data_IF_694854665916
#
_entry.id   IF_694854665916
#
_cell.length_a   1.000
_cell.length_b   1.000
_cell.length_c   1.000
_cell.angle_alpha   90.00
_cell.angle_beta   90.00
_cell.angle_gamma   90.00
#
_symmetry.space_group_name_H-M   'P 1'
#
loop_
_entity.id
_entity.type
_entity.pdbx_description
1 polymer ?
#
# COMPACT_ATOMS: atom_id res chain seq x y z
N UNK A 1 -7.52 2.13 4.95
CA UNK A 1 -8.16 3.54 4.30
C UNK A 1 -8.75 3.96 5.73
N UNK A 2 -8.61 4.60 6.51
CA UNK A 2 -9.28 4.79 7.94
C UNK A 2 -9.54 6.36 7.60
N UNK A 3 -10.19 7.14 9.11
CA UNK A 3 -10.05 8.37 9.25
C UNK A 3 -9.17 9.03 10.17
N UNK A 4 -9.21 10.35 10.19
CA UNK A 4 -8.10 10.73 10.91
C UNK A 4 -7.85 10.60 12.81
N UNK A 5 -9.17 10.08 12.95
CA UNK A 5 -9.68 9.83 14.19
C UNK A 5 -9.05 8.30 14.35
N UNK A 6 -8.55 7.63 13.41
CA UNK A 6 -8.29 6.10 14.13
C UNK A 6 -6.73 6.50 14.68
N UNK A 7 -6.89 5.10 15.53
CA UNK A 7 -5.17 4.65 15.91
C UNK A 7 -4.30 4.55 14.85
N UNK A 8 -2.85 4.46 15.32
CA UNK A 8 -1.85 4.87 13.87
C UNK A 8 -1.67 3.22 13.90
N UNK A 9 -1.99 2.07 14.85
CA UNK A 9 -1.40 0.74 14.69
C UNK A 9 -2.92 0.01 13.80
N UNK A 10 -3.79 0.93 14.00
CA UNK A 10 -5.16 0.16 12.98
C UNK A 10 -4.77 0.81 11.93
N UNK A 11 -4.24 2.12 11.56
CA UNK A 11 -4.13 2.49 10.48
C UNK A 11 -3.00 1.72 9.17
N UNK A 12 -2.14 1.47 10.11
CA UNK A 12 -0.86 0.74 9.43
C UNK A 12 -0.96 -0.61 9.21
N UNK A 13 -2.11 -1.38 10.08
CA UNK A 13 -2.77 -2.93 9.53
C UNK A 13 -3.65 -2.92 8.55
N UNK A 14 -4.78 -1.64 8.31
CA UNK A 14 -5.55 -1.40 6.99
C UNK A 14 -4.84 -1.02 5.88
N UNK A 15 -3.31 -0.64 5.74
CA UNK A 15 -2.87 -0.24 5.06
C UNK A 15 -2.04 -1.34 4.26
N UNK A 16 -1.46 -2.44 4.89
CA UNK A 16 -1.03 -3.62 4.86
C UNK A 16 -2.12 -4.68 3.89
N UNK A 17 -3.37 -4.58 4.69
CA UNK A 17 -4.47 -5.52 4.44
C UNK A 17 -4.81 -5.16 2.67
N UNK A 18 -4.67 -3.69 2.33
CA UNK A 18 -4.53 -3.12 1.07
C UNK A 18 -3.87 -3.45 0.38
N UNK A 19 -2.40 -3.28 0.65
CA UNK A 19 -1.65 -3.63 -0.61
C UNK A 19 -1.64 -5.33 -0.51
N UNK A 20 -1.42 -5.97 0.33
CA UNK A 20 -1.27 -7.59 0.25
C UNK A 20 -2.79 -7.67 -0.54
N UNK A 21 -3.71 -7.57 -0.80
CA UNK A 21 -5.03 -7.62 -1.52
C UNK A 21 -4.75 -6.75 -2.72
N UNK A 22 -4.12 -6.07 -3.32
CA UNK A 22 -3.80 -5.94 -4.53
C UNK A 22 -2.48 -6.53 -5.12
N UNK A 23 -1.87 -7.32 -4.31
CA UNK A 23 -0.73 -7.75 -5.10
C UNK A 23 -0.81 -9.07 -5.20
N UNK A 24 -2.49 -10.14 -4.19
CA UNK A 24 -2.49 -11.11 -4.61
C UNK A 24 -3.29 -10.86 -6.09
N UNK A 25 -4.15 -9.89 -6.19
CA UNK A 25 -4.94 -9.35 -7.48
C UNK A 25 -3.97 -9.43 -9.14
N UNK A 26 -2.61 -9.26 -8.51
CA UNK A 26 -1.67 -8.96 -9.91
C UNK A 26 -2.15 -9.75 -10.85
N UNK A 27 -2.54 -10.02 -12.22
CA UNK A 27 -2.87 -10.70 -13.14
C UNK A 27 -1.54 -11.38 -13.51
N UNK A 28 -1.31 -12.31 -13.44
CA UNK A 28 0.03 -13.07 -13.58
C UNK A 28 0.14 -13.11 -15.48
N UNK A 29 -0.86 -13.42 -15.96
CA UNK A 29 -0.78 -13.84 -17.48
C UNK A 29 -0.66 -11.90 -18.10
N UNK A 30 0.36 -11.96 -18.42
CA UNK A 30 0.63 -10.48 -19.77
C UNK A 30 1.01 -9.61 -18.64
N UNK A 31 1.60 -9.42 -17.23
CA UNK A 31 2.66 -8.04 -16.95
C UNK A 31 3.69 -7.94 -17.18
N UNK A 32 3.81 -7.10 -18.26
CA UNK A 32 4.93 -6.86 -18.75
C UNK A 32 5.68 -5.27 -17.97
N UNK A 33 6.29 -5.60 -16.55
CA UNK A 33 7.03 -5.11 -15.78
C UNK A 33 6.41 -4.71 -14.34
N UNK A 34 6.40 -3.58 -13.51
CA UNK A 34 6.17 -3.68 -12.50
C UNK A 34 4.70 -2.76 -11.98
N UNK A 35 4.08 -4.01 -11.32
CA UNK A 35 2.11 -3.63 -11.34
C UNK A 35 1.98 -2.22 -10.73
N UNK A 36 2.79 -2.17 -9.59
CA UNK A 36 2.70 -1.01 -8.79
C UNK A 36 4.02 -0.23 -8.75
N UNK A 37 3.29 1.15 -9.19
CA UNK A 37 4.63 2.14 -9.68
C UNK A 37 4.97 3.34 -8.65
N UNK A 38 3.71 3.23 -7.78
CA UNK A 38 4.11 4.51 -6.91
C UNK A 38 2.54 4.28 -5.52
N UNK A 39 3.03 4.56 -5.00
CA UNK A 39 2.20 4.40 -3.57
C UNK A 39 1.84 5.75 -2.75
N UNK A 40 1.08 6.55 -2.65
CA UNK A 40 0.91 7.75 -2.35
C UNK A 40 0.01 7.69 -1.17
N UNK A 41 0.14 8.91 0.31
CA UNK A 41 -1.09 8.17 1.17
C UNK A 41 -1.06 9.98 1.29
N UNK A 42 -2.50 10.37 0.74
CA UNK A 42 -3.04 12.07 1.37
C UNK A 42 -4.44 11.96 1.89
N UNK A 43 -4.15 12.87 3.07
CA UNK A 43 -5.75 13.07 3.48
C UNK A 43 -6.67 13.84 2.38
N UNK A 44 -8.17 14.10 2.25
CA UNK A 44 -8.93 14.47 1.85
C UNK A 44 -8.97 15.96 1.66
N UNK A 45 -7.96 17.14 2.16
CA UNK A 45 -7.35 18.27 2.12
C UNK A 45 -6.47 18.63 2.02
N UNK A 46 -5.76 17.57 2.26
CA UNK A 46 -4.09 17.81 3.02
C UNK A 46 -2.52 17.79 1.63
N UNK A 47 -1.33 18.00 1.70
CA UNK A 47 -0.62 17.17 0.97
C UNK A 47 -0.41 15.98 0.88
N UNK A 48 -0.64 15.16 -0.28
CA UNK A 48 0.46 13.47 -0.22
C UNK A 48 1.90 13.44 -0.33
N UNK A 49 2.00 12.68 0.80
CA UNK A 49 3.07 12.15 0.96
C UNK A 49 3.17 10.64 0.30
N UNK A 50 4.45 10.55 -0.43
CA UNK A 50 4.77 9.77 -1.51
C UNK A 50 5.08 8.68 -0.36
N UNK A 51 5.04 7.25 -0.05
CA UNK A 51 6.08 6.36 0.54
C UNK A 51 6.59 5.86 -0.34
N UNK A 52 7.87 5.11 -0.30
CA UNK A 52 8.62 4.59 -0.89
C UNK A 52 7.79 2.96 -1.10
N UNK A 53 8.05 2.63 -2.19
CA UNK A 53 7.52 1.91 -2.85
C UNK A 53 8.43 0.48 -2.89
N UNK A 54 9.45 0.54 -2.27
CA UNK A 54 10.73 -0.48 -1.75
C UNK A 54 10.36 -0.95 -0.70
N UNK A 55 10.24 -0.34 0.29
CA UNK A 55 10.13 -0.33 1.76
C UNK A 55 8.72 -1.07 1.76
N UNK A 56 7.56 -0.86 1.36
CA UNK A 56 6.24 -1.36 1.09
C UNK A 56 6.21 -2.26 0.45
N UNK A 57 7.32 -2.62 -0.67
CA UNK A 57 7.74 -4.15 -1.11
C UNK A 57 7.94 -5.28 -0.07
N UNK A 58 8.78 -4.61 0.53
CA UNK A 58 9.49 -5.67 1.92
C UNK A 58 8.67 -5.66 2.93
N UNK A 59 7.69 -5.04 3.61
CA UNK A 59 7.01 -5.54 4.36
C UNK A 59 6.17 -6.40 4.07
N UNK A 60 5.23 -6.44 2.35
CA UNK A 60 4.68 -7.53 1.92
C UNK A 60 5.66 -8.21 1.82
N UNK A 61 6.78 -8.97 1.43
CA UNK A 61 7.48 -9.93 0.94
C UNK A 61 7.83 -10.70 2.37
N UNK A 62 8.02 -9.55 3.62
CA UNK A 62 8.39 -10.00 5.10
C UNK A 62 7.18 -10.92 5.50
N UNK A 63 6.04 -10.75 5.34
CA UNK A 63 4.85 -11.29 5.68
C UNK A 63 4.05 -12.62 5.19
N UNK A 64 5.09 -13.21 4.35
CA UNK A 64 5.38 -14.54 3.45
C UNK A 64 6.23 -15.10 4.54
#
# INVERSE_FOLDING_TARGET
FGKASFEPNALKENLLTVIEGIAERKPEEGLKGRYVKKVCIASTMGPGIVLDSTEVQSVVDAAS
#
